data_IF_333881073198
#
_entry.id   IF_333881073198
#
_cell.length_a   1.000
_cell.length_b   1.000
_cell.length_c   1.000
_cell.angle_alpha   90.00
_cell.angle_beta   90.00
_cell.angle_gamma   90.00
#
_symmetry.space_group_name_H-M   'P 1'
#
loop_
_entity.id
_entity.type
_entity.pdbx_description
1 polymer ?
#
# COMPACT_ATOMS: atom_id res chain seq x y z
N UNK A 1 56.30 9.70 -11.33
CA UNK A 1 55.02 8.61 -12.18
C UNK A 1 54.44 7.93 -11.06
N UNK A 2 54.75 7.34 -10.51
CA UNK A 2 54.00 6.73 -9.50
C UNK A 2 52.83 7.15 -8.56
N UNK A 3 52.97 8.31 -8.58
CA UNK A 3 51.33 9.36 -7.96
C UNK A 3 50.38 9.35 -8.73
N UNK A 4 51.03 9.10 -10.58
CA UNK A 4 49.50 9.81 -11.76
C UNK A 4 49.08 8.14 -11.74
N UNK A 5 49.72 7.10 -11.37
CA UNK A 5 48.94 5.52 -11.43
C UNK A 5 48.26 5.81 -10.22
N UNK A 6 48.05 6.30 -8.89
CA UNK A 6 47.26 6.30 -7.84
C UNK A 6 46.36 7.11 -8.18
N UNK A 7 46.33 8.30 -9.12
CA UNK A 7 45.44 9.36 -9.26
C UNK A 7 44.42 8.65 -10.39
N UNK A 8 44.79 7.73 -11.03
CA UNK A 8 43.98 7.24 -12.22
C UNK A 8 42.99 6.06 -11.86
N UNK A 9 43.92 5.49 -10.58
CA UNK A 9 42.92 4.00 -9.53
C UNK A 9 41.82 4.96 -9.28
N UNK A 10 41.72 5.74 -8.46
CA UNK A 10 40.73 6.58 -8.08
C UNK A 10 39.65 7.36 -9.19
N UNK A 11 39.29 7.22 -10.37
CA UNK A 11 38.51 7.51 -10.94
C UNK A 11 37.61 6.16 -11.48
N UNK A 12 38.17 5.17 -11.65
CA UNK A 12 37.67 4.00 -12.13
C UNK A 12 36.88 3.31 -11.07
N UNK A 13 36.60 3.75 -10.04
CA UNK A 13 35.40 3.60 -9.22
C UNK A 13 34.38 3.21 -9.65
N UNK A 14 33.65 1.85 -9.71
CA UNK A 14 32.13 1.36 -10.47
C UNK A 14 31.46 2.03 -9.52
N UNK A 15 30.96 3.30 -9.96
CA UNK A 15 29.45 3.67 -9.17
C UNK A 15 28.39 2.15 -9.24
N UNK A 16 28.52 1.19 -8.36
CA UNK A 16 27.50 0.12 -8.09
C UNK A 16 26.42 1.15 -8.21
N UNK A 17 25.41 1.12 -9.32
CA UNK A 17 23.92 1.45 -9.19
C UNK A 17 23.27 0.41 -7.91
N UNK A 18 22.74 0.73 -6.89
CA UNK A 18 22.54 -0.10 -5.86
C UNK A 18 20.87 -0.51 -6.47
N UNK A 19 20.46 -0.45 -7.55
CA UNK A 19 19.30 -1.55 -8.28
C UNK A 19 19.54 -3.04 -7.93
N UNK A 20 18.49 -3.72 -7.87
CA UNK A 20 18.32 -5.28 -8.11
C UNK A 20 18.50 -5.57 -9.58
N UNK A 21 19.67 -6.79 -9.31
CA UNK A 21 20.09 -7.87 -10.09
C UNK A 21 18.61 -8.33 -10.77
N UNK A 22 18.13 -8.66 -10.49
CA UNK A 22 16.33 -9.30 -10.39
C UNK A 22 15.40 -8.89 -9.27
N UNK A 23 14.71 -8.22 -10.88
CA UNK A 23 13.19 -7.66 -9.68
C UNK A 23 12.12 -8.67 -10.70
N UNK A 24 11.33 -9.04 -9.73
CA UNK A 24 9.82 -9.87 -10.13
C UNK A 24 8.97 -8.46 -9.58
N UNK A 25 7.82 -8.65 -10.54
CA UNK A 25 6.58 -8.02 -9.82
C UNK A 25 4.97 -8.87 -10.11
N UNK A 26 4.54 -9.07 -8.68
CA UNK A 26 3.65 -10.02 -9.31
C UNK A 26 2.26 -9.57 -8.86
N UNK A 27 1.69 -9.11 -9.57
CA UNK A 27 0.11 -9.02 -9.90
C UNK A 27 -1.05 -10.19 -9.37
N UNK A 28 -1.88 -9.78 -8.26
CA UNK A 28 -2.99 -10.65 -7.76
C UNK A 28 -4.05 -10.29 -8.26
N UNK A 29 -4.70 -10.95 -8.64
CA UNK A 29 -6.24 -11.02 -9.35
C UNK A 29 -7.72 -11.03 -8.30
N UNK A 30 -8.12 -10.43 -8.21
CA UNK A 30 -9.60 -11.36 -6.96
C UNK A 30 -10.17 -12.68 -8.17
N UNK A 31 -9.98 -13.57 -6.81
CA UNK A 31 -11.57 -14.83 -7.26
C UNK A 31 -12.20 -14.78 -7.54
N UNK A 32 -12.87 -14.55 -8.71
CA UNK A 32 -14.72 -14.34 -9.24
C UNK A 32 -14.78 -15.21 -8.62
N UNK A 33 -15.63 -15.43 -7.48
CA UNK A 33 -16.61 -16.06 -6.67
C UNK A 33 -17.52 -16.96 -8.17
N UNK A 34 -17.59 -18.34 -8.34
CA UNK A 34 -18.40 -18.61 -8.93
C UNK A 34 -20.03 -18.42 -8.81
N UNK A 35 -20.25 -18.30 -7.83
CA UNK A 35 -21.63 -17.58 -7.37
C UNK A 35 -21.84 -16.62 -8.35
N UNK A 36 -21.21 -15.48 -8.29
CA UNK A 36 -21.70 -14.12 -9.05
C UNK A 36 -22.18 -14.47 -10.61
N UNK A 37 -21.48 -14.79 -11.41
CA UNK A 37 -21.95 -15.86 -12.76
C UNK A 37 -23.14 -16.47 -12.78
N UNK A 38 -23.18 -17.44 -11.50
CA UNK A 38 -24.68 -17.93 -11.53
C UNK A 38 -25.61 -17.09 -10.79
N UNK A 39 -25.36 -16.30 -10.32
CA UNK A 39 -26.97 -15.12 -9.74
C UNK A 39 -26.94 -14.58 -10.89
N UNK A 40 -26.09 -14.18 -12.05
CA UNK A 40 -26.76 -13.30 -13.46
C UNK A 40 -27.30 -14.80 -13.93
N UNK A 41 -27.19 -15.84 -14.43
CA UNK A 41 -28.28 -16.36 -14.72
C UNK A 41 -29.63 -16.98 -14.08
N UNK A 42 -30.04 -16.60 -12.63
CA UNK A 42 -30.89 -16.87 -11.86
C UNK A 42 -31.87 -15.61 -11.77
N UNK A 43 -31.74 -14.75 -11.95
CA UNK A 43 -32.12 -13.12 -11.44
C UNK A 43 -33.54 -12.63 -12.82
N UNK A 44 -34.32 -13.21 -12.56
CA UNK A 44 -35.33 -12.84 -13.67
C UNK A 44 -35.03 -10.77 -13.26
N UNK A 45 -34.78 -10.18 -14.53
CA UNK A 45 -34.61 -8.56 -14.53
C UNK A 45 -35.86 -7.83 -14.45
N UNK A 46 -36.30 -7.78 -12.75
CA UNK A 46 -37.25 -7.38 -12.38
C UNK A 46 -36.78 -6.33 -11.63
N UNK A 47 -36.81 -4.74 -12.26
CA UNK A 47 -36.37 -3.73 -11.95
C UNK A 47 -36.71 -2.94 -10.33
N UNK A 48 -35.47 -3.26 -9.61
CA UNK A 48 -35.31 -2.46 -9.09
C UNK A 48 -35.31 -1.01 -8.51
N UNK A 49 -36.77 -0.82 -8.47
CA UNK A 49 -37.06 0.55 -8.26
C UNK A 49 -36.65 1.00 -6.84
N UNK A 50 -35.80 1.83 -6.96
CA UNK A 50 -35.50 2.23 -5.47
C UNK A 50 -36.89 3.05 -4.73
N UNK A 51 -36.79 2.10 -3.80
CA UNK A 51 -37.94 2.85 -2.95
C UNK A 51 -37.80 4.35 -2.01
N UNK A 52 -38.11 5.32 -3.21
CA UNK A 52 -38.39 7.05 -2.63
C UNK A 52 -39.21 6.78 -1.87
N UNK A 53 -39.19 7.55 -0.69
CA UNK A 53 -39.97 8.42 0.24
C UNK A 53 -40.66 7.16 1.33
N UNK A 54 -39.55 6.99 2.18
CA UNK A 54 -40.37 7.30 3.57
C UNK A 54 -39.85 7.79 4.75
N UNK A 55 -40.06 9.13 5.39
CA UNK A 55 -39.58 9.81 6.43
C UNK A 55 -39.24 9.37 7.43
N UNK A 56 -38.16 7.91 7.33
CA UNK A 56 -38.20 7.08 8.83
C UNK A 56 -36.77 7.49 9.10
N UNK A 57 -36.36 7.93 8.43
CA UNK A 57 -34.19 7.48 8.82
C UNK A 57 -34.38 8.91 8.34
N UNK A 58 -34.13 9.48 8.98
CA UNK A 58 -33.70 11.15 9.23
C UNK A 58 -33.75 11.21 11.38
N UNK A 59 -32.75 11.84 11.36
CA UNK A 59 -32.46 12.31 12.92
C UNK A 59 -32.90 13.68 12.71
N UNK A 60 -33.81 13.97 14.32
CA UNK A 60 -34.39 15.11 14.48
C UNK A 60 -32.95 16.16 15.11
N UNK A 61 -33.10 17.38 14.49
CA UNK A 61 -32.23 18.60 14.84
C UNK A 61 -32.79 19.60 15.10
N UNK A 62 -32.98 20.00 16.25
CA UNK A 62 -33.81 21.47 16.12
C UNK A 62 -35.31 21.30 15.26
N UNK A 63 -35.22 22.22 14.49
CA UNK A 63 -37.03 22.79 13.71
C UNK A 63 -37.04 21.76 12.53
N UNK A 64 -36.08 20.66 12.57
CA UNK A 64 -36.15 20.00 11.32
C UNK A 64 -35.29 18.50 11.51
N UNK A 65 -35.00 17.83 10.14
CA UNK A 65 -34.78 16.58 10.44
C UNK A 65 -33.72 16.75 9.19
N UNK A 66 -31.78 16.03 10.29
CA UNK A 66 -31.27 15.74 9.26
C UNK A 66 -31.40 14.27 8.44
N UNK A 67 -30.92 14.39 7.13
CA UNK A 67 -30.89 13.51 6.73
C UNK A 67 -29.84 12.74 5.61
N UNK A 68 -28.44 11.78 6.31
CA UNK A 68 -27.12 11.78 5.49
C UNK A 68 -27.10 12.28 4.14
N UNK A 69 -27.79 11.86 3.33
CA UNK A 69 -28.38 12.27 2.00
C UNK A 69 -28.19 13.53 1.41
N UNK A 70 -29.16 14.28 2.64
CA UNK A 70 -30.12 15.35 1.48
C UNK A 70 -30.18 16.81 2.71
N UNK A 71 -28.71 16.30 3.93
CA UNK A 71 -28.66 17.28 4.33
C UNK A 71 -30.08 17.78 5.56
N UNK A 72 -30.32 19.15 5.64
CA UNK A 72 -31.43 19.55 6.50
C UNK A 72 -32.53 19.99 6.04
N UNK A 73 -33.88 19.22 6.55
CA UNK A 73 -35.00 18.93 5.60
C UNK A 73 -35.91 19.97 6.68
N UNK A 74 -36.24 21.40 6.73
CA UNK A 74 -37.28 21.74 7.46
C UNK A 74 -38.66 21.28 7.96
N UNK A 75 -39.31 21.13 8.41
CA UNK A 75 -40.69 20.64 8.69
C UNK A 75 -41.36 21.97 8.11
N UNK A 76 -42.18 21.77 6.72
CA UNK A 76 -43.18 22.46 6.20
C UNK A 76 -44.41 21.75 6.36
N UNK A 77 -44.75 22.62 8.01
CA UNK A 77 -46.14 22.86 8.78
C UNK A 77 -45.77 23.87 10.19
N UNK A 78 -45.63 24.89 10.66
CA UNK A 78 -45.93 25.57 11.08
C UNK A 78 -45.53 26.96 11.19
N UNK A 79 -47.07 28.25 11.02
CA UNK A 79 -46.69 29.39 10.79
C UNK A 79 -45.99 30.32 12.40
N UNK A 80 -45.30 31.18 11.93
CA UNK A 80 -45.48 32.19 13.11
C UNK A 80 -44.03 32.12 14.26
N UNK A 81 -43.41 32.83 14.13
CA UNK A 81 -43.24 33.52 15.12
C UNK A 81 -41.82 34.58 14.50
N UNK A 82 -42.23 35.74 14.79
CA UNK A 82 -41.05 36.62 14.03
C UNK A 82 -40.26 36.70 15.43
N UNK A 83 -39.20 36.67 15.52
CA UNK A 83 -38.47 37.64 16.79
C UNK A 83 -36.86 36.62 17.74
N UNK A 84 -35.66 36.69 17.03
CA UNK A 84 -34.63 37.33 17.55
C UNK A 84 -33.27 37.17 17.05
N UNK A 85 -32.78 38.50 17.08
CA UNK A 85 -31.35 38.43 16.34
C UNK A 85 -30.28 37.32 16.54
N UNK A 86 -29.72 37.37 15.59
CA UNK A 86 -28.20 36.75 15.52
C UNK A 86 -27.28 37.72 16.85
N UNK A 87 -26.88 36.75 17.55
CA UNK A 87 -25.46 37.05 18.57
C UNK A 87 -24.37 37.52 17.73
N UNK A 88 -23.47 38.17 17.69
CA UNK A 88 -22.38 38.90 16.75
C UNK A 88 -21.77 37.51 17.14
N UNK A 89 -21.00 37.25 16.54
CA UNK A 89 -19.53 36.49 16.64
C UNK A 89 -18.29 37.51 17.07
N UNK A 90 -18.33 36.92 18.24
CA UNK A 90 -17.04 38.04 18.53
C UNK A 90 -15.79 37.34 17.76
N UNK A 91 -14.95 38.24 17.16
CA UNK A 91 -13.89 37.23 16.08
C UNK A 91 -12.66 36.85 17.13
N UNK A 92 -11.88 35.76 17.63
CA UNK A 92 -11.04 35.14 18.72
C UNK A 92 -9.75 35.90 17.75
N UNK A 93 -9.19 36.99 18.93
CA UNK A 93 -7.99 37.54 19.06
C UNK A 93 -6.82 37.20 18.78
N UNK A 94 -6.04 37.95 17.71
CA UNK A 94 -4.82 37.43 17.19
C UNK A 94 -3.79 37.65 18.42
N UNK A 95 -3.98 36.16 19.21
CA UNK A 95 -3.04 35.80 19.85
C UNK A 95 -2.27 34.39 19.87
N UNK A 96 -1.40 34.60 19.39
CA UNK A 96 -1.05 32.53 19.32
C UNK A 96 -1.11 32.12 18.11
N UNK A 97 -0.09 32.44 16.50
CA UNK A 97 0.46 31.86 15.64
C UNK A 97 1.42 30.62 15.80
N UNK A 98 0.86 29.68 16.74
CA UNK A 98 2.19 28.48 17.16
C UNK A 98 2.56 28.13 15.55
N UNK A 99 3.61 28.55 15.00
CA UNK A 99 4.01 28.09 13.80
C UNK A 99 4.22 26.36 13.84
N UNK A 100 3.30 25.48 13.35
CA UNK A 100 2.62 24.47 13.19
C UNK A 100 3.45 24.22 11.74
N UNK A 101 4.62 23.52 11.82
CA UNK A 101 5.54 23.04 10.42
C UNK A 101 4.54 22.36 10.12
N UNK A 102 4.62 22.71 9.04
CA UNK A 102 4.44 22.18 7.42
C UNK A 102 4.64 21.22 7.19
N UNK A 103 3.52 19.83 8.09
CA UNK A 103 3.86 18.32 7.62
C UNK A 103 4.42 18.01 5.61
N UNK A 104 4.27 19.06 4.87
CA UNK A 104 4.67 19.00 3.61
C UNK A 104 5.88 18.59 3.22
N UNK A 105 6.96 19.53 4.30
CA UNK A 105 8.73 19.47 3.98
C UNK A 105 9.18 18.71 5.01
N UNK A 106 8.67 17.74 5.30
CA UNK A 106 9.68 16.44 5.55
C UNK A 106 10.87 15.69 5.21
N UNK A 107 11.76 17.10 4.33
CA UNK A 107 12.61 16.08 4.00
C UNK A 107 13.19 14.86 4.75
N UNK A 108 13.07 13.68 3.90
CA UNK A 108 13.55 12.41 4.45
C UNK A 108 14.77 12.64 4.91
N UNK A 109 14.87 12.78 6.63
CA UNK A 109 16.29 12.06 7.23
C UNK A 109 17.40 11.56 6.66
N UNK A 110 18.25 11.58 6.00
CA UNK A 110 19.23 10.27 5.67
C UNK A 110 19.66 10.15 6.82
N UNK A 111 19.50 9.06 7.43
CA UNK A 111 19.99 8.48 8.95
C UNK A 111 21.64 7.76 8.05
N UNK A 112 22.61 8.91 8.05
CA UNK A 112 23.51 8.42 7.71
C UNK A 112 24.39 8.81 9.19
N UNK A 113 25.29 7.52 9.25
CA UNK A 113 26.22 7.64 10.72
C UNK A 113 27.41 9.08 10.34
N UNK A 114 26.97 10.10 11.28
CA UNK A 114 27.74 11.08 11.73
C UNK A 114 27.28 12.53 11.52
N UNK A 115 25.99 12.62 10.91
CA UNK A 115 25.18 13.63 10.91
C UNK A 115 24.33 14.38 12.18
N UNK A 116 24.10 15.52 12.24
CA UNK A 116 23.57 15.63 14.23
C UNK A 116 21.92 15.14 14.44
N UNK A 117 21.41 14.79 13.16
CA UNK A 117 20.05 14.82 13.37
C UNK A 117 19.37 13.21 13.55
N UNK A 118 20.78 12.46 13.85
CA UNK A 118 20.80 10.94 14.38
C UNK A 118 19.63 10.99 15.72
N UNK A 119 19.69 11.92 16.72
CA UNK A 119 18.80 11.58 17.98
C UNK A 119 17.44 11.18 17.32
N UNK A 120 17.31 12.10 15.94
CA UNK A 120 15.33 11.22 16.01
C UNK A 120 15.49 9.98 15.14
N UNK A 121 16.64 9.32 14.28
CA UNK A 121 16.40 8.07 13.95
C UNK A 121 16.54 6.62 14.87
N UNK A 122 16.48 7.29 16.37
CA UNK A 122 15.52 5.97 17.22
C UNK A 122 16.86 4.65 16.86
N UNK A 123 17.72 4.95 17.13
CA UNK A 123 18.90 3.67 17.31
C UNK A 123 18.72 2.62 15.97
N UNK A 124 18.89 3.09 15.00
CA UNK A 124 19.04 2.32 13.75
C UNK A 124 19.53 0.88 14.39
N UNK A 125 18.49 -0.03 14.08
CA UNK A 125 18.56 -1.61 14.07
C UNK A 125 19.87 -2.04 12.84
N UNK A 126 20.92 -1.96 13.55
CA UNK A 126 22.22 -2.77 12.85
C UNK A 126 21.52 -3.19 11.15
N UNK A 127 21.58 -2.58 10.06
CA UNK A 127 20.60 -3.35 8.93
C UNK A 127 21.36 -4.70 8.60
N UNK A 128 20.44 -5.54 9.44
CA UNK A 128 20.61 -6.35 8.82
C UNK A 128 20.51 -6.38 6.78
N UNK A 129 22.07 -7.46 6.69
CA UNK A 129 22.58 -7.40 5.43
C UNK A 129 21.50 -7.82 4.49
N UNK A 130 21.00 -7.25 3.56
CA UNK A 130 19.68 -7.41 2.81
C UNK A 130 20.18 -8.81 2.50
N UNK A 131 18.61 -9.56 2.64
CA UNK A 131 18.79 -10.97 1.95
C UNK A 131 19.11 -11.63 0.69
N UNK A 132 20.04 -12.33 0.26
CA UNK A 132 20.09 -12.65 -1.36
C UNK A 132 18.87 -12.45 -2.10
N UNK A 133 17.34 -12.50 -1.17
CA UNK A 133 16.17 -12.45 -1.69
C UNK A 133 15.12 -11.24 -1.12
N UNK A 134 15.24 -10.55 -1.26
CA UNK A 134 13.74 -9.58 -0.66
C UNK A 134 12.74 -9.58 -0.97
N UNK A 135 11.72 -10.07 0.02
CA UNK A 135 9.96 -9.82 -0.76
C UNK A 135 9.23 -8.71 -0.03
N UNK A 136 8.34 -7.76 -0.71
CA UNK A 136 7.40 -6.56 -0.10
C UNK A 136 6.33 -6.80 -0.72
N UNK A 137 5.21 -7.42 0.22
CA UNK A 137 4.08 -6.76 0.24
C UNK A 137 3.40 -5.65 0.40
N UNK A 138 2.64 -5.68 -0.86
CA UNK A 138 1.40 -4.11 -0.08
C UNK A 138 0.24 -4.82 0.70
N UNK A 139 0.29 -3.33 1.37
CA UNK A 139 -0.70 -3.91 2.58
C UNK A 139 -1.64 -2.20 2.47
N UNK A 140 -2.21 -1.87 1.05
CA UNK A 140 -2.99 -1.21 0.77
C UNK A 140 -4.41 -1.62 0.93
N UNK A 141 -5.31 -0.87 0.56
CA UNK A 141 -6.90 -1.50 0.84
C UNK A 141 -7.63 -2.48 -0.03
N UNK A 142 -7.35 -1.82 -1.61
CA UNK A 142 -7.03 -3.01 -2.50
C UNK A 142 -7.17 -4.67 -2.75
N UNK A 143 -6.23 -4.64 -1.36
CA UNK A 143 -5.76 -5.56 -1.49
C UNK A 143 -6.57 -6.62 -0.46
N UNK A 144 -7.70 -6.32 0.26
CA UNK A 144 -9.01 -6.98 0.56
C UNK A 144 -9.84 -7.78 0.28
N UNK A 145 -9.86 -7.45 -1.75
CA UNK A 145 -10.43 -8.32 -2.32
C UNK A 145 -10.05 -9.16 -3.01
N UNK A 146 -8.70 -9.25 -2.73
CA UNK A 146 -7.70 -10.44 -3.44
C UNK A 146 -7.11 -11.50 -2.27
N UNK A 147 -6.65 -11.07 -1.30
CA UNK A 147 -6.11 -11.81 -0.09
C UNK A 147 -7.48 -12.79 0.92
N UNK A 148 -8.44 -12.48 0.66
CA UNK A 148 -9.69 -12.65 1.57
C UNK A 148 -9.62 -14.23 1.62
N UNK A 149 -9.20 -14.96 2.94
CA UNK A 149 -9.69 -16.54 2.81
C UNK A 149 -10.40 -16.33 4.27
N UNK A 150 -11.72 -17.48 3.85
CA UNK A 150 -13.03 -17.53 4.27
C UNK A 150 -12.76 -18.12 5.27
N UNK A 151 -11.42 -19.49 5.51
CA UNK A 151 -12.02 -20.79 6.05
C UNK A 151 -10.47 -20.58 6.95
N UNK A 152 -9.28 -19.68 6.82
CA UNK A 152 -8.42 -20.05 7.43
C UNK A 152 -8.22 -18.50 8.23
N UNK A 153 -8.08 -18.30 9.57
CA UNK A 153 -7.34 -17.01 10.07
C UNK A 153 -6.47 -16.26 9.48
N UNK A 154 -5.62 -17.23 9.04
CA UNK A 154 -4.35 -16.45 7.45
C UNK A 154 -4.72 -16.45 6.11
N UNK A 155 -4.74 -15.40 5.75
CA UNK A 155 -4.62 -14.53 4.50
C UNK A 155 -3.48 -15.46 3.42
N UNK A 156 -3.72 -15.54 2.51
CA UNK A 156 -2.95 -16.44 1.38
C UNK A 156 -1.42 -15.93 1.23
N UNK A 157 -1.05 -14.74 1.21
CA UNK A 157 0.11 -14.35 1.26
C UNK A 157 1.13 -14.37 2.46
N UNK A 158 0.36 -14.70 3.66
CA UNK A 158 0.76 -15.10 5.13
C UNK A 158 1.12 -16.52 4.96
N UNK A 159 0.01 -17.24 4.38
CA UNK A 159 0.67 -18.51 4.31
C UNK A 159 2.10 -18.82 3.25
N UNK A 160 1.54 -17.82 2.22
CA UNK A 160 2.76 -18.26 1.63
C UNK A 160 4.31 -17.54 2.25
N UNK A 161 4.27 -16.61 3.12
CA UNK A 161 5.57 -15.95 3.59
C UNK A 161 6.16 -17.04 4.96
N UNK A 162 5.13 -18.00 5.30
CA UNK A 162 5.24 -18.94 6.71
C UNK A 162 6.04 -19.94 6.07
N UNK A 163 5.60 -20.06 4.64
CA UNK A 163 5.54 -21.25 4.17
C UNK A 163 7.36 -21.25 3.44
N UNK A 164 7.61 -19.98 2.96
CA UNK A 164 9.15 -19.68 2.39
C UNK A 164 10.00 -19.63 3.43
N UNK A 165 9.30 -18.51 4.79
CA UNK A 165 10.43 -18.96 6.43
C UNK A 165 10.85 -20.56 6.38
N UNK A 166 9.38 -21.28 6.15
CA UNK A 166 10.17 -22.40 6.92
C UNK A 166 10.64 -23.02 5.77
N UNK A 167 11.03 -23.38 4.69
CA UNK A 167 11.20 -24.10 3.50
C UNK A 167 12.68 -23.45 2.98
N UNK A 168 12.81 -21.98 3.09
CA UNK A 168 13.81 -21.38 2.86
C UNK A 168 15.16 -21.48 3.64
N UNK A 169 16.41 -22.21 3.18
CA UNK A 169 17.45 -21.75 4.05
C UNK A 169 18.45 -20.31 3.73
N UNK A 170 18.17 -19.67 2.65
CA UNK A 170 18.54 -18.59 2.24
C UNK A 170 17.90 -17.64 3.23
N UNK A 171 18.87 -16.63 3.44
CA UNK A 171 18.31 -15.17 4.21
C UNK A 171 17.13 -14.77 3.53
N UNK A 172 15.95 -14.86 3.92
CA UNK A 172 14.87 -13.88 3.33
C UNK A 172 14.57 -12.76 3.96
N UNK A 173 14.31 -11.59 3.58
CA UNK A 173 14.18 -10.34 4.22
C UNK A 173 12.49 -9.90 3.64
N UNK A 174 11.61 -10.28 4.61
CA UNK A 174 10.16 -9.43 4.56
C UNK A 174 10.35 -7.90 4.57
N UNK A 175 9.48 -7.34 3.74
CA UNK A 175 8.62 -6.31 4.18
C UNK A 175 7.67 -5.88 3.78
N UNK A 176 6.75 -4.86 4.31
CA UNK A 176 5.23 -4.50 4.14
C UNK A 176 5.62 -2.89 3.10
N UNK A 177 4.59 -2.45 2.67
CA UNK A 177 4.69 -1.32 2.18
C UNK A 177 3.34 -0.54 1.84
N UNK A 178 3.27 0.47 2.03
CA UNK A 178 2.51 1.55 1.63
C UNK A 178 2.90 3.34 0.93
N UNK A 179 2.70 4.03 2.15
CA UNK A 179 2.93 4.85 1.65
C UNK A 179 4.80 4.74 2.65
N UNK A 180 5.29 3.78 3.05
CA UNK A 180 6.39 3.56 3.81
C UNK A 180 6.78 2.28 3.35
N UNK A 181 7.89 1.37 3.48
CA UNK A 181 8.29 0.49 3.91
C UNK A 181 9.14 -0.12 5.11
N UNK A 182 8.06 -0.71 5.82
CA UNK A 182 8.98 -1.33 6.95
C UNK A 182 9.20 -2.91 7.12
N UNK A 183 10.00 -3.46 7.62
CA UNK A 183 10.00 -4.75 7.35
C UNK A 183 9.54 -5.16 9.11
N UNK A 184 8.70 -5.95 8.48
CA UNK A 184 8.33 -7.19 9.26
C UNK A 184 8.78 -7.80 10.30
N UNK A 185 8.06 -7.49 11.84
CA UNK A 185 8.88 -8.67 12.83
C UNK A 185 7.69 -9.87 12.87
N UNK A 186 6.56 -9.59 12.56
CA UNK A 186 5.79 -10.62 12.74
C UNK A 186 4.74 -10.34 11.04
N UNK A 187 4.86 -12.12 10.80
CA UNK A 187 4.14 -12.49 9.29
C UNK A 187 2.52 -12.28 9.32
N UNK A 188 2.06 -12.02 10.75
CA UNK A 188 0.14 -11.42 10.60
C UNK A 188 0.17 -10.16 10.02
N UNK A 189 1.12 -9.14 9.98
CA UNK A 189 1.15 -7.83 9.38
C UNK A 189 0.58 -7.85 8.10
N UNK A 190 1.13 -9.08 7.11
CA UNK A 190 1.44 -9.04 5.84
C UNK A 190 -0.19 -9.15 5.37
N UNK A 191 -1.37 -9.71 6.30
CA UNK A 191 -2.58 -9.69 6.15
C UNK A 191 -3.57 -8.41 6.38
N UNK A 192 -3.04 -7.30 6.82
CA UNK A 192 -3.13 -6.10 7.29
C UNK A 192 -3.53 -5.18 5.77
N UNK A 193 -4.39 -4.36 5.62
CA UNK A 193 -4.96 -3.82 4.69
C UNK A 193 -5.55 -2.23 5.23
N UNK A 194 -4.59 -1.41 4.69
CA UNK A 194 -4.53 -0.08 5.44
C UNK A 194 -4.05 1.24 4.53
N UNK A 195 -4.62 2.03 4.13
CA UNK A 195 -4.02 3.33 3.13
C UNK A 195 -4.02 2.91 1.40
N UNK A 196 -3.68 3.90 1.11
CA UNK A 196 -3.64 3.61 -0.63
C UNK A 196 -1.62 3.39 -0.31
N UNK A 197 -1.28 3.11 -1.83
CA UNK A 197 0.25 3.07 -2.55
C UNK A 197 0.41 4.38 -2.76
N UNK A 198 1.73 4.98 -3.06
CA UNK A 198 2.03 6.16 -3.63
C UNK A 198 3.61 5.05 -4.55
N UNK A 199 2.76 5.11 -6.12
CA UNK A 199 3.76 4.35 -6.52
C UNK A 199 4.87 4.99 -7.39
N UNK A 200 4.83 6.11 -7.24
CA UNK A 200 6.31 7.10 -7.28
C UNK A 200 7.48 6.99 -6.17
N UNK A 201 6.92 6.77 -4.94
CA UNK A 201 7.71 6.16 -4.19
C UNK A 201 7.99 4.68 -4.19
N UNK A 202 6.92 4.25 -4.51
CA UNK A 202 7.88 2.47 -4.66
C UNK A 202 8.86 2.47 -5.90
N UNK A 203 8.39 3.36 -7.28
CA UNK A 203 9.60 3.04 -8.20
C UNK A 203 11.19 3.48 -7.46
N UNK A 204 10.77 4.68 -6.47
CA UNK A 204 12.36 4.88 -6.05
C UNK A 204 12.96 4.04 -4.88
N UNK A 205 12.13 3.26 -4.31
CA UNK A 205 12.62 2.42 -3.47
C UNK A 205 12.96 1.23 -3.91
N UNK A 206 12.49 0.52 -5.13
CA UNK A 206 13.08 -0.65 -6.26
C UNK A 206 14.11 0.50 -6.74
N UNK A 207 14.10 1.27 -6.90
CA UNK A 207 16.03 1.84 -7.10
C UNK A 207 17.18 1.98 -6.65
N UNK A 208 16.66 1.95 -5.07
CA UNK A 208 17.32 2.18 -3.99
C UNK A 208 17.46 0.71 -3.32
N UNK A 209 16.73 -0.51 -3.47
CA UNK A 209 17.33 -1.63 -3.20
C UNK A 209 18.29 -2.47 -3.12
N UNK A 210 18.35 -2.91 -2.82
CA UNK A 210 20.41 -3.49 -2.86
C UNK A 210 20.65 -5.04 -2.62
N UNK A 211 18.74 -5.58 -3.02
CA UNK A 211 18.95 -6.97 -2.74
C UNK A 211 19.00 -7.89 -4.03
N UNK A 212 19.67 -8.81 -4.02
CA UNK A 212 19.67 -9.35 -5.36
C UNK A 212 18.59 -9.82 -6.37
N UNK A 213 17.80 -10.47 -5.87
CA UNK A 213 16.56 -10.65 -5.67
C UNK A 213 15.21 -9.91 -5.46
N UNK A 214 14.79 -8.94 -5.85
CA UNK A 214 13.29 -8.64 -5.31
C UNK A 214 12.22 -8.59 -5.74
N UNK A 215 11.17 -9.17 -4.91
CA UNK A 215 10.00 -9.42 -5.34
C UNK A 215 9.19 -8.91 -4.56
N UNK A 216 8.27 -7.94 -5.82
CA UNK A 216 7.19 -6.86 -4.98
C UNK A 216 5.50 -7.50 -5.52
N UNK A 217 4.89 -7.99 -4.56
CA UNK A 217 3.85 -8.69 -4.53
C UNK A 217 2.45 -7.78 -4.19
N UNK A 218 1.50 -7.40 -5.23
CA UNK A 218 0.51 -6.48 -5.10
C UNK A 218 -0.52 -7.06 -5.76
N UNK A 219 -2.02 -5.97 -5.79
CA UNK A 219 -3.14 -6.43 -6.46
C UNK A 219 -3.38 -5.88 -7.91
N UNK A 220 -3.78 -6.20 -9.04
CA UNK A 220 -3.95 -5.47 -10.05
C UNK A 220 -4.32 -4.14 -10.51
N UNK A 221 -5.32 -3.94 -9.25
CA UNK A 221 -5.54 -2.45 -9.19
C UNK A 221 -4.95 -1.12 -9.21
N UNK A 222 -3.41 -1.82 -8.75
CA UNK A 222 -2.30 -0.61 -8.61
C UNK A 222 -1.29 -0.38 -9.47
N UNK A 223 -1.68 -1.73 -10.54
CA UNK A 223 -1.17 -1.61 -11.93
C UNK A 223 -1.39 -0.18 -12.97
N UNK A 224 -0.58 1.00 -12.51
CA UNK A 224 -0.91 2.21 -12.96
C UNK A 224 0.19 2.18 -14.10
N UNK A 225 -0.59 2.84 -15.38
CA UNK A 225 0.35 3.23 -16.72
C UNK A 225 1.80 3.75 -16.09
N UNK A 226 2.23 4.61 -15.75
CA UNK A 226 3.32 4.91 -15.26
C UNK A 226 4.17 3.64 -14.70
N UNK A 227 3.84 3.08 -13.37
CA UNK A 227 4.06 1.59 -13.04
C UNK A 227 4.91 1.07 -13.80
N UNK A 228 3.89 0.54 -14.67
CA UNK A 228 4.13 -0.32 -15.84
C UNK A 228 4.90 0.23 -17.18
N UNK A 229 5.40 1.42 -17.39
CA UNK A 229 6.07 1.56 -18.50
C UNK A 229 7.22 1.73 -17.24
N UNK A 230 7.68 2.05 -16.19
CA UNK A 230 8.60 1.78 -15.65
C UNK A 230 9.70 0.31 -15.85
N UNK A 231 8.72 -0.39 -15.30
CA UNK A 231 9.09 -1.64 -14.87
C UNK A 231 9.27 -2.61 -16.08
N UNK A 232 8.69 -1.95 -17.56
CA UNK A 232 9.20 -2.76 -18.50
C UNK A 232 10.61 -1.87 -19.09
N UNK A 233 10.90 -0.44 -18.85
CA UNK A 233 12.48 -0.12 -19.02
C UNK A 233 13.43 -0.56 -18.24
N UNK A 234 13.15 -1.04 -16.93
CA UNK A 234 14.06 -1.82 -16.21
C UNK A 234 13.80 -3.27 -16.29
N UNK A 235 13.37 -3.94 -17.57
CA UNK A 235 13.17 -5.20 -17.25
C UNK A 235 12.67 -6.17 -16.47
N UNK A 236 12.14 -5.65 -15.83
CA UNK A 236 11.52 -6.39 -14.89
C UNK A 236 10.68 -7.44 -14.87
N UNK A 237 9.94 -8.70 -14.41
CA UNK A 237 9.39 -9.63 -14.39
C UNK A 237 8.27 -9.83 -14.01
N UNK A 238 7.13 -9.40 -15.60
CA UNK A 238 5.61 -8.94 -14.37
C UNK A 238 4.68 -10.49 -14.43
N UNK A 239 4.10 -10.78 -13.47
CA UNK A 239 3.63 -11.69 -12.95
C UNK A 239 2.26 -11.44 -13.25
N UNK A 240 0.84 -12.01 -13.54
CA UNK A 240 -0.25 -11.95 -13.21
C UNK A 240 -1.14 -11.00 -13.99
N UNK A 241 -0.39 -10.11 -14.75
CA UNK A 241 -0.63 -8.99 -15.96
C UNK A 241 -1.39 -9.88 -16.94
N UNK A 242 -2.17 -9.58 -17.98
CA UNK A 242 -2.67 -10.49 -19.27
C UNK A 242 -3.51 -11.21 -19.25
N UNK A 243 -3.40 -12.25 -19.94
CA UNK A 243 -4.27 -13.11 -20.60
C UNK A 243 -4.95 -14.24 -19.17
N UNK A 244 -4.00 -14.69 -18.19
CA UNK A 244 -3.75 -15.77 -17.70
C UNK A 244 -3.71 -14.36 -15.78
N UNK A 245 -4.98 -14.71 -15.35
CA UNK A 245 -4.66 -14.05 -14.18
C UNK A 245 -4.04 -14.92 -12.75
N UNK A 246 -3.54 -14.21 -11.79
CA UNK A 246 -2.86 -14.98 -11.17
C UNK A 246 -3.21 -14.98 -10.08
N UNK A 247 -3.78 -15.64 -9.05
CA UNK A 247 -4.49 -15.64 -7.63
C UNK A 247 -3.50 -15.76 -6.41
N UNK A 248 -4.08 -15.58 -5.34
CA UNK A 248 -3.42 -15.57 -3.95
C UNK A 248 -2.89 -16.76 -3.55
N UNK A 249 -3.76 -17.95 -4.16
CA UNK A 249 -3.61 -19.02 -4.22
C UNK A 249 -2.38 -19.47 -5.26
N UNK A 250 -1.94 -19.26 -6.02
CA UNK A 250 -1.56 -19.80 -7.17
C UNK A 250 0.60 -19.42 -6.22
N UNK A 251 0.33 -18.39 -5.55
CA UNK A 251 1.63 -17.81 -5.12
C UNK A 251 2.57 -19.19 -4.57
N UNK A 252 2.05 -20.29 -3.83
CA UNK A 252 2.79 -21.01 -3.16
C UNK A 252 3.89 -21.83 -4.35
N UNK A 253 2.62 -22.35 -5.37
CA UNK A 253 3.45 -22.97 -6.55
C UNK A 253 4.23 -21.93 -7.46
N UNK A 254 4.05 -20.92 -7.36
CA UNK A 254 5.14 -20.28 -8.06
C UNK A 254 6.45 -19.72 -7.33
N UNK A 255 6.77 -19.93 -5.93
CA UNK A 255 7.47 -19.86 -5.77
C UNK A 255 8.25 -20.98 -5.14
N UNK A 256 8.01 -21.88 -5.21
CA UNK A 256 8.59 -23.67 -5.70
C UNK A 256 9.36 -23.24 -6.82
N UNK A 257 8.53 -23.04 -7.79
CA UNK A 257 9.44 -22.94 -9.69
C UNK A 257 10.32 -21.66 -9.52
N UNK A 258 10.35 -20.63 -8.94
CA UNK A 258 10.77 -19.40 -9.21
C UNK A 258 11.70 -18.57 -8.00
N UNK A 259 11.79 -19.25 -7.53
CA UNK A 259 12.67 -18.54 -5.88
C UNK A 259 13.32 -20.29 -5.59
N UNK A 260 13.46 -20.88 -6.39
CA UNK A 260 14.32 -22.82 -6.62
C UNK A 260 15.98 -22.08 -5.54
N UNK A 261 16.73 -21.23 -5.80
CA UNK A 261 17.52 -20.58 -4.78
C UNK A 261 17.27 -21.07 -3.58
N UNK A 262 15.86 -20.41 -3.42
CA UNK A 262 15.71 -20.75 -1.59
C UNK A 262 15.45 -22.41 -1.59
N UNK A 263 15.14 -22.94 -1.97
CA UNK A 263 14.94 -24.49 -2.29
C UNK A 263 16.29 -25.21 -2.08
N UNK A 264 16.74 -26.11 -1.19
CA UNK A 264 17.62 -27.17 -1.61
C UNK A 264 17.24 -28.78 -2.20
#
# INVERSE_FOLDING_TARGET
MRIALLFILLIFSPVTKASPEKLTFVFLTEEVAKSALDLINHVPFGGLLAEANTPKDCAPMGDGCFHPQYGFIPNADLEKDESKKPPKEEAPSEASKVRTINSLETNMIECEEGNHFDIFCGKSKKDSKPGDVEIWFDISTSMRKVDWNHKDPMCHRQQFATKLERDCEAGISFSVYNTSIKQISQLSTICTSKGDNDSKRLTQWIDNSQAKHLVVITDIDEMSGQLKDYLDMIGANIVGVGVKPFYSTDLQDWAKKNLSSCYK
#
